data_IF_419700378708
#
_entry.id   IF_419700378708
#
_cell.length_a   1.000
_cell.length_b   1.000
_cell.length_c   1.000
_cell.angle_alpha   90.00
_cell.angle_beta   90.00
_cell.angle_gamma   90.00
#
_symmetry.space_group_name_H-M   'P 1'
#
loop_
_entity.id
_entity.type
_entity.pdbx_description
1 polymer ?
2 polymer ?
3 water ?
#
# COMPACT_ATOMS: atom_id res chain seq x y z
N UNK A 1 -5.69 -7.60 -16.05
CA UNK A 1 -7.00 -7.63 -15.34
C UNK A 1 -7.37 -6.25 -14.81
N UNK A 2 -8.63 -5.85 -14.99
CA UNK A 2 -9.05 -4.54 -14.52
C UNK A 2 -10.56 -4.31 -14.57
N UNK A 3 -11.27 -5.16 -15.30
CA UNK A 3 -12.72 -5.02 -15.40
C UNK A 3 -13.35 -5.60 -14.15
N UNK A 4 -12.62 -6.50 -13.51
CA UNK A 4 -13.09 -7.16 -12.31
C UNK A 4 -12.33 -6.66 -11.07
N UNK A 5 -11.60 -5.57 -11.22
CA UNK A 5 -10.82 -5.01 -10.13
C UNK A 5 -11.65 -4.67 -8.90
N UNK A 6 -11.01 -4.73 -7.74
CA UNK A 6 -11.68 -4.38 -6.51
C UNK A 6 -12.72 -5.32 -5.94
N UNK A 7 -13.02 -6.43 -6.62
CA UNK A 7 -13.99 -7.40 -6.13
C UNK A 7 -13.22 -8.65 -5.72
N UNK A 8 -13.15 -8.86 -4.41
CA UNK A 8 -12.41 -9.98 -3.84
C UNK A 8 -13.10 -11.34 -3.99
N UNK A 9 -12.37 -12.32 -4.55
CA UNK A 9 -12.93 -13.67 -4.75
C UNK A 9 -13.54 -14.27 -3.49
N UNK A 10 -12.94 -14.01 -2.32
CA UNK A 10 -13.46 -14.59 -1.09
C UNK A 10 -14.46 -13.74 -0.31
N UNK A 11 -14.73 -12.54 -0.78
CA UNK A 11 -15.68 -11.67 -0.10
C UNK A 11 -16.77 -11.15 -1.03
N UNK A 12 -16.54 -10.07 -1.75
CA UNK A 12 -17.56 -9.53 -2.64
C UNK A 12 -18.19 -10.56 -3.57
N UNK A 13 -17.37 -11.36 -4.25
CA UNK A 13 -17.87 -12.38 -5.18
C UNK A 13 -18.79 -13.43 -4.55
N UNK A 14 -18.68 -13.63 -3.24
CA UNK A 14 -19.49 -14.60 -2.51
C UNK A 14 -20.54 -13.93 -1.66
N UNK A 15 -20.53 -12.60 -1.71
CA UNK A 15 -21.43 -11.75 -0.94
C UNK A 15 -21.12 -11.89 0.56
N UNK A 16 -19.83 -12.03 0.89
CA UNK A 16 -19.42 -12.13 2.28
C UNK A 16 -18.69 -10.85 2.65
N UNK A 17 -18.87 -10.39 3.88
CA UNK A 17 -18.20 -9.18 4.32
C UNK A 17 -17.10 -9.52 5.30
N UNK A 18 -16.02 -8.74 5.28
CA UNK A 18 -14.93 -8.97 6.22
C UNK A 18 -15.29 -8.37 7.58
N UNK A 19 -14.52 -8.73 8.60
CA UNK A 19 -14.74 -8.28 9.97
C UNK A 19 -14.84 -6.79 10.22
N UNK A 20 -14.12 -5.97 9.48
CA UNK A 20 -14.16 -4.53 9.76
C UNK A 20 -14.55 -3.60 8.63
N UNK A 21 -15.06 -4.13 7.51
CA UNK A 21 -15.41 -3.23 6.42
C UNK A 21 -16.59 -2.30 6.73
N UNK A 22 -17.49 -2.75 7.61
CA UNK A 22 -18.65 -1.95 7.99
C UNK A 22 -18.17 -0.62 8.59
N UNK A 23 -17.03 -0.65 9.29
CA UNK A 23 -16.45 0.54 9.90
C UNK A 23 -16.14 1.60 8.83
N UNK A 24 -15.65 1.16 7.69
CA UNK A 24 -15.33 2.08 6.60
C UNK A 24 -16.63 2.65 6.04
N UNK A 25 -17.58 1.79 5.71
CA UNK A 25 -18.86 2.21 5.14
C UNK A 25 -19.65 3.15 6.04
N UNK A 26 -19.59 2.95 7.35
CA UNK A 26 -20.30 3.81 8.28
C UNK A 26 -19.69 5.21 8.39
N UNK A 27 -18.42 5.35 8.02
CA UNK A 27 -17.77 6.65 8.11
C UNK A 27 -18.06 7.51 6.88
N UNK A 28 -18.58 6.89 5.83
CA UNK A 28 -18.88 7.62 4.60
C UNK A 28 -20.19 8.39 4.82
N UNK A 29 -20.04 9.53 5.48
CA UNK A 29 -21.11 10.44 5.88
C UNK A 29 -21.67 9.87 7.18
N UNK A 33 2.44 -2.41 11.02
CA UNK A 33 1.18 -1.71 11.38
C UNK A 33 1.13 -1.67 12.90
N UNK A 34 0.90 -0.48 13.46
CA UNK A 34 0.80 -0.31 14.89
C UNK A 34 -0.67 -0.25 15.29
N UNK A 35 -1.04 -1.04 16.29
CA UNK A 35 -2.42 -1.12 16.81
C UNK A 35 -3.44 -1.65 15.82
N UNK A 36 -2.99 -2.58 14.97
CA UNK A 36 -3.87 -3.20 14.01
C UNK A 36 -4.26 -4.60 14.46
N UNK A 37 -4.77 -5.39 13.52
CA UNK A 37 -5.15 -6.76 13.83
C UNK A 37 -4.82 -7.65 12.65
N UNK A 38 -4.82 -8.95 12.89
CA UNK A 38 -4.53 -9.95 11.87
C UNK A 38 -5.55 -9.85 10.76
N UNK A 39 -5.09 -9.85 9.53
CA UNK A 39 -5.98 -9.78 8.40
C UNK A 39 -6.62 -11.15 8.18
N UNK A 40 -7.77 -11.18 7.53
CA UNK A 40 -8.43 -12.43 7.21
C UNK A 40 -7.79 -12.93 5.92
N UNK A 41 -7.86 -14.24 5.71
CA UNK A 41 -7.31 -14.83 4.51
C UNK A 41 -8.08 -14.22 3.33
N UNK A 42 -7.35 -13.78 2.30
CA UNK A 42 -7.99 -13.21 1.14
C UNK A 42 -8.61 -11.81 1.29
N UNK A 43 -8.38 -11.17 2.43
CA UNK A 43 -8.91 -9.84 2.71
C UNK A 43 -8.32 -8.73 1.83
N UNK A 44 -7.05 -8.87 1.45
CA UNK A 44 -6.38 -7.88 0.60
C UNK A 44 -5.61 -8.65 -0.46
N UNK A 45 -6.30 -9.19 -1.47
CA UNK A 45 -5.65 -9.96 -2.54
C UNK A 45 -4.70 -9.18 -3.46
N UNK A 46 -4.67 -7.87 -3.31
CA UNK A 46 -3.78 -7.03 -4.12
C UNK A 46 -2.47 -6.71 -3.36
N UNK A 47 -2.40 -7.10 -2.08
CA UNK A 47 -1.19 -6.85 -1.29
C UNK A 47 -0.02 -7.62 -1.86
N UNK A 48 1.09 -6.92 -2.05
CA UNK A 48 2.31 -7.52 -2.58
C UNK A 48 3.44 -7.28 -1.59
N UNK A 49 4.41 -8.19 -1.57
CA UNK A 49 5.55 -8.04 -0.68
C UNK A 49 6.76 -7.76 -1.57
N UNK A 50 7.40 -6.61 -1.35
CA UNK A 50 8.60 -6.25 -2.12
C UNK A 50 9.75 -6.94 -1.37
N UNK A 51 10.52 -7.75 -2.08
CA UNK A 51 11.56 -8.55 -1.44
C UNK A 51 12.96 -8.47 -2.06
N UNK A 52 13.99 -8.40 -1.21
CA UNK A 52 15.39 -8.35 -1.69
C UNK A 52 15.87 -9.78 -1.95
N UNK A 53 16.68 -9.95 -2.99
CA UNK A 53 17.24 -11.25 -3.32
C UNK A 53 18.46 -11.60 -2.47
N UNK A 54 19.39 -10.65 -2.33
CA UNK A 54 20.60 -10.85 -1.53
C UNK A 54 20.21 -11.17 -0.07
N UNK A 55 20.34 -10.23 0.91
CA UNK A 55 19.88 -10.82 2.17
C UNK A 55 18.34 -10.88 2.06
N UNK A 56 17.83 -12.10 1.96
CA UNK A 56 16.40 -12.38 1.83
C UNK A 56 15.64 -11.56 2.88
N UNK A 57 15.17 -10.37 2.49
CA UNK A 57 14.45 -9.48 3.41
C UNK A 57 13.26 -8.75 2.84
N UNK A 58 12.29 -8.48 3.71
CA UNK A 58 11.10 -7.72 3.34
C UNK A 58 11.63 -6.29 3.21
N UNK A 59 11.30 -5.61 2.12
CA UNK A 59 11.74 -4.24 1.90
C UNK A 59 10.57 -3.28 2.15
N UNK A 60 9.47 -3.56 1.47
CA UNK A 60 8.28 -2.72 1.54
C UNK A 60 7.06 -3.52 1.11
N UNK A 61 5.92 -2.84 1.15
CA UNK A 61 4.68 -3.41 0.68
C UNK A 61 4.49 -2.81 -0.70
N UNK A 62 3.48 -3.29 -1.44
CA UNK A 62 3.20 -2.80 -2.78
C UNK A 62 1.83 -3.32 -3.10
N UNK A 63 1.33 -3.05 -4.30
CA UNK A 63 -0.01 -3.53 -4.65
C UNK A 63 -0.11 -3.91 -6.12
N UNK A 64 -1.00 -4.86 -6.39
CA UNK A 64 -1.22 -5.37 -7.74
C UNK A 64 -2.36 -4.58 -8.40
N UNK A 65 -2.06 -3.89 -9.50
CA UNK A 65 -3.08 -3.13 -10.19
C UNK A 65 -3.52 -3.78 -11.50
N UNK A 66 -2.80 -4.82 -11.90
CA UNK A 66 -3.14 -5.59 -13.10
C UNK A 66 -2.30 -6.86 -13.08
N UNK A 67 -2.44 -7.70 -14.08
CA UNK A 67 -1.68 -8.96 -14.16
C UNK A 67 -0.18 -8.78 -14.33
N UNK A 68 0.26 -7.59 -14.73
CA UNK A 68 1.67 -7.37 -14.95
C UNK A 68 2.23 -6.09 -14.35
N UNK A 69 1.42 -5.35 -13.59
CA UNK A 69 1.86 -4.09 -12.99
C UNK A 69 1.67 -4.03 -11.49
N UNK A 70 2.73 -3.61 -10.81
CA UNK A 70 2.74 -3.46 -9.36
C UNK A 70 3.04 -1.99 -9.05
N UNK A 71 2.30 -1.43 -8.11
CA UNK A 71 2.48 -0.04 -7.70
C UNK A 71 3.11 0.00 -6.31
N UNK A 72 4.04 0.93 -6.09
CA UNK A 72 4.66 1.07 -4.78
C UNK A 72 5.20 2.50 -4.62
N UNK A 73 5.92 2.75 -3.53
CA UNK A 73 6.50 4.05 -3.26
C UNK A 73 7.90 4.08 -3.86
N UNK A 74 8.28 5.23 -4.40
CA UNK A 74 9.59 5.38 -5.01
C UNK A 74 10.72 5.29 -3.98
N UNK A 75 10.45 5.69 -2.75
CA UNK A 75 11.48 5.65 -1.70
C UNK A 75 11.93 4.22 -1.39
N UNK A 76 11.09 3.25 -1.73
CA UNK A 76 11.42 1.85 -1.53
C UNK A 76 12.52 1.45 -2.48
N UNK A 77 12.59 2.13 -3.61
CA UNK A 77 13.57 1.83 -4.64
C UNK A 77 14.74 2.79 -4.69
N UNK A 78 14.48 4.07 -4.41
CA UNK A 78 15.52 5.08 -4.48
C UNK A 78 15.46 6.03 -3.32
N UNK A 79 16.46 5.97 -2.46
CA UNK A 79 16.54 6.86 -1.33
C UNK A 79 18.01 7.14 -1.03
N UNK A 80 18.62 8.02 -1.84
CA UNK A 80 20.03 8.40 -1.70
C UNK A 80 20.52 8.74 -0.28
N UNK A 81 19.73 9.44 0.55
CA UNK A 81 20.22 9.73 1.89
C UNK A 81 20.62 8.49 2.70
N UNK A 82 20.08 7.32 2.37
CA UNK A 82 20.42 6.06 3.07
C UNK A 82 21.17 5.12 2.14
N UNK A 83 21.71 5.67 1.06
CA UNK A 83 22.45 4.91 0.04
C UNK A 83 21.64 3.76 -0.58
N UNK A 84 20.35 4.00 -0.79
CA UNK A 84 19.47 3.01 -1.37
C UNK A 84 19.16 3.33 -2.82
N UNK A 85 19.43 2.37 -3.69
CA UNK A 85 19.17 2.53 -5.12
C UNK A 85 19.12 1.15 -5.74
N UNK A 86 17.93 0.54 -5.73
CA UNK A 86 17.73 -0.80 -6.27
C UNK A 86 17.37 -0.86 -7.73
N UNK A 87 17.79 -1.94 -8.37
CA UNK A 87 17.50 -2.17 -9.77
C UNK A 87 16.62 -3.40 -9.84
N UNK A 88 16.11 -3.69 -11.03
CA UNK A 88 15.23 -4.84 -11.25
C UNK A 88 15.79 -6.14 -10.71
N UNK A 89 17.08 -6.37 -10.91
CA UNK A 89 17.69 -7.61 -10.48
C UNK A 89 17.98 -7.76 -8.99
N UNK A 90 17.73 -6.71 -8.22
CA UNK A 90 17.96 -6.78 -6.78
C UNK A 90 16.69 -7.21 -6.05
N UNK A 91 15.59 -7.26 -6.79
CA UNK A 91 14.31 -7.56 -6.15
C UNK A 91 13.41 -8.59 -6.83
N UNK A 92 12.39 -9.00 -6.07
CA UNK A 92 11.38 -9.91 -6.55
C UNK A 92 10.12 -9.60 -5.76
N UNK A 93 8.96 -9.85 -6.37
CA UNK A 93 7.70 -9.60 -5.69
C UNK A 93 7.00 -10.92 -5.34
N UNK A 94 6.43 -10.96 -4.15
CA UNK A 94 5.72 -12.13 -3.68
C UNK A 94 4.23 -11.75 -3.55
N UNK A 95 3.39 -12.36 -4.36
CA UNK A 95 1.97 -12.06 -4.37
C UNK A 95 1.14 -13.21 -3.83
N UNK A 96 0.08 -12.88 -3.08
CA UNK A 96 -0.81 -13.89 -2.52
C UNK A 96 -0.49 -14.36 -1.11
N UNK A 97 0.37 -13.61 -0.43
CA UNK A 97 0.81 -13.97 0.92
C UNK A 97 -0.09 -13.58 2.09
N UNK A 98 0.12 -14.27 3.20
CA UNK A 98 -0.59 -14.00 4.43
C UNK A 98 0.45 -14.05 5.55
N UNK A 99 1.24 -15.12 5.57
CA UNK A 99 2.29 -15.29 6.57
C UNK A 99 3.44 -14.39 6.13
N UNK A 100 4.07 -13.73 7.10
CA UNK A 100 5.19 -12.85 6.81
C UNK A 100 6.47 -13.58 6.38
N UNK A 101 6.93 -14.52 7.20
CA UNK A 101 8.18 -15.25 6.94
C UNK A 101 8.05 -16.58 6.19
N UNK A 102 6.96 -17.29 6.43
CA UNK A 102 6.68 -18.59 5.84
C UNK A 102 6.59 -18.54 4.29
N UNK A 103 7.35 -19.37 3.58
CA UNK A 103 7.20 -19.42 2.11
C UNK A 103 5.92 -20.25 1.91
N UNK A 104 4.88 -19.62 1.38
CA UNK A 104 3.58 -20.27 1.22
C UNK A 104 3.35 -21.11 -0.03
N UNK A 105 3.80 -22.37 0.07
CA UNK A 105 3.71 -23.38 -0.99
C UNK A 105 2.27 -23.56 -1.50
N UNK A 106 2.14 -23.51 -2.82
CA UNK A 106 0.86 -23.67 -3.51
C UNK A 106 -0.06 -22.45 -3.40
N UNK A 107 0.38 -21.42 -2.69
CA UNK A 107 -0.45 -20.25 -2.51
C UNK A 107 0.14 -18.97 -3.09
N UNK A 108 1.35 -18.61 -2.65
CA UNK A 108 1.99 -17.42 -3.15
C UNK A 108 2.71 -17.63 -4.48
N UNK A 109 2.87 -16.54 -5.22
CA UNK A 109 3.57 -16.54 -6.50
C UNK A 109 4.69 -15.50 -6.44
N UNK A 110 5.84 -15.84 -6.99
CA UNK A 110 6.99 -14.96 -7.01
C UNK A 110 7.25 -14.51 -8.43
N UNK A 111 7.50 -13.23 -8.61
CA UNK A 111 7.75 -12.70 -9.94
C UNK A 111 9.01 -11.86 -9.94
N UNK A 112 9.63 -11.83 -11.10
CA UNK A 112 10.84 -11.06 -11.33
C UNK A 112 10.41 -9.79 -12.05
N UNK A 113 11.16 -8.72 -11.84
CA UNK A 113 10.86 -7.43 -12.46
C UNK A 113 11.51 -7.29 -13.81
N UNK A 114 10.77 -6.70 -14.74
CA UNK A 114 11.26 -6.46 -16.08
C UNK A 114 11.75 -5.02 -16.18
N UNK A 115 10.99 -4.10 -15.59
CA UNK A 115 11.33 -2.68 -15.63
C UNK A 115 10.74 -1.93 -14.43
N UNK A 116 11.47 -0.94 -13.95
CA UNK A 116 11.05 -0.11 -12.84
C UNK A 116 10.97 1.31 -13.36
N UNK A 117 9.88 1.99 -13.04
CA UNK A 117 9.68 3.37 -13.47
C UNK A 117 9.40 4.20 -12.24
N UNK A 118 10.24 5.20 -12.03
CA UNK A 118 10.10 6.12 -10.90
C UNK A 118 9.66 7.47 -11.45
N UNK A 119 8.68 8.08 -10.81
CA UNK A 119 8.21 9.36 -11.26
C UNK A 119 9.42 10.29 -11.44
N UNK A 120 9.55 10.92 -12.62
CA UNK A 120 10.67 11.83 -12.91
C UNK A 120 10.82 13.03 -11.98
N UNK A 121 9.74 13.44 -11.32
CA UNK A 121 9.76 14.58 -10.42
C UNK A 121 9.66 14.20 -8.95
N UNK A 122 9.98 12.95 -8.65
CA UNK A 122 9.99 12.41 -7.28
C UNK A 122 11.02 13.24 -6.49
N UNK A 123 10.58 13.86 -5.40
CA UNK A 123 11.45 14.71 -4.59
C UNK A 123 12.01 14.06 -3.32
N UNK A 124 13.07 13.28 -3.46
CA UNK A 124 13.68 12.61 -2.32
C UNK A 124 14.57 13.55 -1.50
N UNK A 125 14.98 14.64 -2.11
CA UNK A 125 15.84 15.62 -1.46
C UNK A 125 15.16 16.39 -0.35
N UNK A 126 13.85 16.57 -0.43
CA UNK A 126 13.16 17.37 0.57
C UNK A 126 12.00 16.75 1.34
N UNK A 127 10.89 16.50 0.66
CA UNK A 127 9.69 15.99 1.32
C UNK A 127 9.04 14.73 0.74
N UNK A 128 9.73 14.03 -0.17
CA UNK A 128 9.20 12.83 -0.83
C UNK A 128 7.97 13.15 -1.65
N UNK A 129 7.96 14.33 -2.26
CA UNK A 129 6.84 14.75 -3.09
C UNK A 129 6.82 13.79 -4.30
N UNK A 130 5.63 13.35 -4.67
CA UNK A 130 5.45 12.40 -5.79
C UNK A 130 6.19 11.08 -5.52
N UNK A 131 5.98 10.54 -4.33
CA UNK A 131 6.60 9.29 -3.91
C UNK A 131 5.82 8.14 -4.55
N UNK A 132 6.12 7.83 -5.81
CA UNK A 132 5.41 6.78 -6.52
C UNK A 132 6.29 6.10 -7.58
N UNK A 133 6.12 4.79 -7.74
CA UNK A 133 6.88 4.02 -8.72
C UNK A 133 6.07 2.84 -9.23
N UNK A 134 6.25 2.50 -10.51
CA UNK A 134 5.56 1.39 -11.14
C UNK A 134 6.59 0.32 -11.45
N UNK A 135 6.20 -0.94 -11.35
CA UNK A 135 7.10 -2.05 -11.65
C UNK A 135 6.40 -3.03 -12.60
N UNK A 136 7.03 -3.32 -13.73
CA UNK A 136 6.47 -4.24 -14.71
C UNK A 136 6.98 -5.64 -14.41
N UNK A 137 6.07 -6.60 -14.27
CA UNK A 137 6.45 -7.97 -14.00
C UNK A 137 6.91 -8.64 -15.28
N UNK A 138 7.93 -9.49 -15.20
CA UNK A 138 8.42 -10.15 -16.40
C UNK A 138 7.34 -11.00 -17.05
N UNK A 139 6.52 -11.68 -16.25
CA UNK A 139 5.44 -12.49 -16.77
C UNK A 139 4.15 -12.19 -16.01
N UNK A 140 3.01 -12.23 -16.69
CA UNK A 140 1.72 -11.96 -16.04
C UNK A 140 1.47 -12.98 -14.94
N UNK A 141 0.88 -12.52 -13.85
CA UNK A 141 0.57 -13.38 -12.71
C UNK A 141 -0.86 -13.87 -12.89
N UNK A 142 -1.10 -15.13 -12.55
CA UNK A 142 -2.44 -15.69 -12.67
C UNK A 142 -3.20 -15.37 -11.40
N UNK A 143 -4.42 -14.88 -11.56
CA UNK A 143 -5.24 -14.54 -10.41
C UNK A 143 -5.76 -15.79 -9.74
N UNK A 144 -6.25 -15.63 -8.52
CA UNK A 144 -6.79 -16.74 -7.75
C UNK A 144 -7.60 -16.17 -6.59
N UNK A 145 -7.96 -17.00 -5.63
CA UNK A 145 -8.73 -16.55 -4.47
C UNK A 145 -7.92 -15.57 -3.61
N UNK A 146 -6.58 -15.67 -3.71
CA UNK A 146 -5.67 -14.87 -2.90
C UNK A 146 -4.91 -13.78 -3.68
N UNK A 147 -5.07 -13.76 -4.99
CA UNK A 147 -4.39 -12.82 -5.86
C UNK A 147 -5.44 -12.15 -6.73
N UNK A 148 -5.58 -10.83 -6.60
CA UNK A 148 -6.57 -10.09 -7.38
C UNK A 148 -6.23 -8.59 -7.32
N UNK A 149 -6.29 -7.88 -8.47
CA UNK A 149 -5.98 -6.45 -8.51
C UNK A 149 -7.00 -5.52 -7.89
N UNK A 150 -6.50 -4.39 -7.40
CA UNK A 150 -7.34 -3.38 -6.78
C UNK A 150 -7.57 -2.36 -7.90
N UNK A 151 -8.63 -1.58 -7.81
CA UNK A 151 -8.92 -0.56 -8.81
C UNK A 151 -8.20 0.75 -8.53
N UNK A 152 -7.97 1.53 -9.58
CA UNK A 152 -7.36 2.85 -9.45
C UNK A 152 -8.54 3.81 -9.50
N UNK A 153 -8.52 4.85 -8.65
CA UNK A 153 -9.65 5.78 -8.66
C UNK A 153 -9.77 6.69 -9.88
N UNK A 154 -11.00 7.10 -10.15
CA UNK A 154 -11.30 8.02 -11.23
C UNK A 154 -11.64 9.34 -10.52
N UNK A 155 -11.74 10.43 -11.26
CA UNK A 155 -12.03 11.74 -10.70
C UNK A 155 -13.16 11.77 -9.70
N UNK A 156 -14.30 11.20 -10.06
CA UNK A 156 -15.46 11.22 -9.19
C UNK A 156 -15.33 10.37 -7.94
N UNK A 157 -14.67 9.22 -8.04
CA UNK A 157 -14.49 8.36 -6.87
C UNK A 157 -13.57 9.07 -5.88
N UNK A 158 -12.53 9.71 -6.41
CA UNK A 158 -11.60 10.46 -5.57
C UNK A 158 -12.31 11.63 -4.92
N UNK A 159 -13.14 12.32 -5.69
CA UNK A 159 -13.86 13.48 -5.19
C UNK A 159 -14.77 13.16 -4.00
N UNK A 160 -15.59 12.13 -4.14
CA UNK A 160 -16.51 11.77 -3.07
C UNK A 160 -15.97 11.00 -1.90
N UNK A 161 -14.88 10.26 -2.10
CA UNK A 161 -14.35 9.47 -1.01
C UNK A 161 -13.21 10.09 -0.24
N UNK A 162 -12.39 10.90 -0.89
CA UNK A 162 -11.27 11.51 -0.21
C UNK A 162 -11.71 12.73 0.60
N UNK A 163 -12.34 12.47 1.74
CA UNK A 163 -12.84 13.53 2.63
C UNK A 163 -12.43 13.27 4.08
N UNK A 164 -12.17 14.36 4.80
CA UNK A 164 -11.78 14.29 6.20
C UNK A 164 -12.83 13.51 6.95
N UNK A 165 -12.40 12.58 7.78
CA UNK A 165 -13.36 11.78 8.53
C UNK A 165 -13.67 10.43 7.88
N UNK A 166 -13.55 10.34 6.57
CA UNK A 166 -13.82 9.06 5.89
C UNK A 166 -12.63 8.15 6.18
N UNK A 167 -12.93 6.89 6.47
CA UNK A 167 -11.87 5.94 6.78
C UNK A 167 -11.38 5.09 5.63
N UNK A 168 -10.07 4.88 5.62
CA UNK A 168 -9.44 4.04 4.63
C UNK A 168 -8.80 2.88 5.40
N UNK A 169 -8.16 1.99 4.67
CA UNK A 169 -7.53 0.82 5.27
C UNK A 169 -6.10 0.66 4.80
N UNK A 170 -5.21 0.33 5.73
CA UNK A 170 -3.81 0.12 5.44
C UNK A 170 -3.45 -1.30 5.86
N UNK A 171 -2.65 -1.98 5.05
CA UNK A 171 -2.25 -3.35 5.37
C UNK A 171 -0.74 -3.52 5.19
N UNK A 172 -0.14 -4.43 5.95
CA UNK A 172 1.29 -4.64 5.81
C UNK A 172 1.89 -5.57 6.86
N UNK A 173 3.12 -5.99 6.61
CA UNK A 173 3.86 -6.89 7.50
C UNK A 173 4.95 -6.12 8.25
N UNK A 174 4.81 -4.81 8.32
CA UNK A 174 5.79 -3.98 8.99
C UNK A 174 5.79 -4.10 10.50
N UNK A 175 6.67 -3.33 11.12
CA UNK A 175 6.81 -3.32 12.57
C UNK A 175 5.52 -2.99 13.27
N UNK A 176 5.31 -3.65 14.40
CA UNK A 176 4.11 -3.46 15.21
C UNK A 176 4.30 -2.34 16.22
N UNK A 177 5.52 -1.83 16.30
CA UNK A 177 5.83 -0.78 17.24
C UNK A 177 7.00 -0.02 16.66
N UNK A 178 7.11 1.25 17.03
CA UNK A 178 8.19 2.10 16.55
C UNK A 178 9.55 1.63 17.07
N UNK A 187 7.40 -7.01 18.07
CA UNK A 187 8.37 -6.69 16.98
C UNK A 187 7.76 -6.81 15.61
N UNK A 188 7.76 -8.02 15.06
CA UNK A 188 7.21 -8.30 13.75
C UNK A 188 5.98 -9.17 13.93
N UNK A 189 5.00 -9.05 13.04
CA UNK A 189 3.76 -9.84 13.10
C UNK A 189 4.03 -11.17 12.40
N UNK A 190 3.21 -12.18 12.67
CA UNK A 190 3.37 -13.46 12.01
C UNK A 190 2.60 -13.43 10.69
N UNK A 191 1.48 -12.70 10.69
CA UNK A 191 0.65 -12.59 9.49
C UNK A 191 0.35 -11.13 9.15
N UNK A 192 -0.18 -10.91 7.95
CA UNK A 192 -0.54 -9.58 7.46
C UNK A 192 -1.44 -8.89 8.47
N UNK A 193 -1.14 -7.62 8.76
CA UNK A 193 -1.92 -6.82 9.71
C UNK A 193 -2.78 -5.83 8.94
N UNK A 194 -3.86 -5.37 9.58
CA UNK A 194 -4.77 -4.42 8.96
C UNK A 194 -5.23 -3.36 9.96
N UNK A 195 -5.33 -2.11 9.51
CA UNK A 195 -5.80 -1.04 10.38
C UNK A 195 -6.61 -0.02 9.53
N UNK A 196 -7.77 0.38 10.02
CA UNK A 196 -8.63 1.35 9.34
C UNK A 196 -8.35 2.70 10.00
N UNK A 197 -8.07 3.71 9.19
CA UNK A 197 -7.74 5.04 9.70
C UNK A 197 -8.50 6.14 8.98
N UNK A 198 -8.90 7.19 9.72
CA UNK A 198 -9.64 8.29 9.09
C UNK A 198 -8.74 9.30 8.38
N UNK A 199 -9.23 9.84 7.26
CA UNK A 199 -8.48 10.85 6.54
C UNK A 199 -8.57 12.12 7.40
N UNK A 200 -7.46 12.84 7.50
CA UNK A 200 -7.39 14.04 8.32
C UNK A 200 -7.39 15.33 7.49
N UNK A 201 -7.93 16.39 8.07
CA UNK A 201 -8.00 17.71 7.42
C UNK A 201 -6.60 18.19 7.08
N UNK A 202 -6.44 18.72 5.87
CA UNK A 202 -5.14 19.20 5.42
C UNK A 202 -4.46 20.19 6.38
N UNK A 203 -5.20 21.16 6.95
CA UNK A 203 -4.60 22.12 7.88
C UNK A 203 -4.01 21.42 9.09
N UNK A 204 -4.73 20.44 9.60
CA UNK A 204 -4.27 19.67 10.74
C UNK A 204 -3.01 18.89 10.35
N UNK A 205 -2.95 18.39 9.12
CA UNK A 205 -1.78 17.66 8.63
C UNK A 205 -0.58 18.61 8.61
N UNK A 206 -0.76 19.76 7.97
CA UNK A 206 0.29 20.78 7.86
C UNK A 206 0.82 21.23 9.23
N UNK A 207 -0.08 21.55 10.16
CA UNK A 207 0.29 22.02 11.49
C UNK A 207 0.95 20.99 12.42
N UNK A 208 1.07 19.74 11.98
CA UNK A 208 1.66 18.72 12.81
C UNK A 208 3.13 18.48 12.47
N UNK A 209 3.62 19.13 11.44
CA UNK A 209 4.99 18.91 11.00
C UNK A 209 5.68 20.16 10.48
N UNK A 210 7.00 20.14 10.44
CA UNK A 210 7.79 21.25 9.94
C UNK A 210 8.03 20.99 8.46
N UNK A 211 7.78 19.75 8.03
CA UNK A 211 7.96 19.35 6.62
C UNK A 211 6.92 20.01 5.71
N UNK A 212 7.35 20.49 4.56
CA UNK A 212 6.45 21.14 3.61
C UNK A 212 5.60 20.08 2.91
N UNK A 213 4.31 20.04 3.20
CA UNK A 213 3.45 19.05 2.55
C UNK A 213 2.83 19.65 1.28
N UNK A 214 2.66 18.83 0.25
CA UNK A 214 2.13 19.31 -1.02
C UNK A 214 0.77 18.70 -1.32
N UNK A 215 0.19 19.07 -2.45
CA UNK A 215 -1.10 18.56 -2.89
C UNK A 215 -1.04 17.10 -3.31
N UNK A 216 0.17 16.59 -3.48
CA UNK A 216 0.37 15.22 -3.87
C UNK A 216 0.42 14.26 -2.68
N UNK A 217 0.04 14.76 -1.51
CA UNK A 217 0.03 13.96 -0.29
C UNK A 217 -1.24 14.21 0.48
N UNK A 218 -1.57 13.29 1.36
CA UNK A 218 -2.68 13.46 2.27
C UNK A 218 -2.22 12.72 3.52
N UNK A 219 -2.74 13.09 4.69
CA UNK A 219 -2.36 12.41 5.91
C UNK A 219 -3.57 11.73 6.54
N UNK A 220 -3.32 10.69 7.32
CA UNK A 220 -4.39 9.95 7.96
C UNK A 220 -4.00 9.46 9.33
N UNK A 221 -5.00 9.31 10.20
CA UNK A 221 -4.74 8.85 11.54
C UNK A 221 -5.69 9.48 12.53
N UNK A 222 -5.73 8.92 13.73
CA UNK A 222 -6.58 9.44 14.78
C UNK A 222 -5.86 10.59 15.51
N UNK A 223 -6.65 11.54 16.00
CA UNK A 223 -6.12 12.69 16.72
C UNK A 223 -5.97 12.28 18.17
N UNK A 224 -5.08 12.95 18.92
CA UNK A 224 -4.83 12.64 20.33
C UNK A 224 -6.08 12.50 21.19
N UNK A 225 -7.10 13.30 20.92
CA UNK A 225 -8.32 13.26 21.69
C UNK A 225 -9.30 12.19 21.28
N UNK A 226 -9.10 11.58 20.10
CA UNK A 226 -10.02 10.57 19.62
C UNK A 226 -10.01 9.22 20.32
N UNK A 227 -8.97 8.95 21.11
CA UNK A 227 -8.94 7.67 21.80
C UNK A 227 -8.32 6.55 20.99
N UNK A 228 -8.85 6.28 19.80
CA UNK A 228 -8.32 5.23 18.95
C UNK A 228 -6.90 5.58 18.46
N UNK A 229 -6.12 4.55 18.12
CA UNK A 229 -4.76 4.74 17.64
C UNK A 229 -4.55 3.93 16.35
N UNK A 230 -3.33 3.94 15.84
CA UNK A 230 -3.03 3.18 14.63
C UNK A 230 -2.20 3.94 13.65
N UNK A 231 -1.34 3.22 12.92
CA UNK A 231 -0.47 3.85 11.92
C UNK A 231 0.33 2.76 11.21
N UNK A 232 0.97 3.14 10.11
CA UNK A 232 1.84 2.24 9.39
C UNK A 232 3.21 2.43 10.08
N UNK A 233 4.16 1.57 9.78
CA UNK A 233 5.46 1.70 10.41
C UNK A 233 6.47 1.12 9.45
N UNK A 234 7.73 1.05 9.85
CA UNK A 234 8.75 0.51 8.98
C UNK A 234 8.32 -0.84 8.46
N UNK A 235 8.54 -1.07 7.18
CA UNK A 235 8.17 -2.33 6.55
C UNK A 235 6.85 -2.25 5.83
N UNK A 236 6.02 -1.27 6.20
CA UNK A 236 4.71 -1.05 5.59
C UNK A 236 4.73 -0.12 4.38
N UNK A 237 5.70 0.79 4.32
CA UNK A 237 5.75 1.74 3.22
C UNK A 237 5.67 1.08 1.86
N UNK A 238 5.10 1.81 0.90
CA UNK A 238 4.91 1.29 -0.44
C UNK A 238 3.57 0.57 -0.54
N UNK A 239 3.01 0.20 0.61
CA UNK A 239 1.73 -0.50 0.66
C UNK A 239 0.52 0.36 0.29
N UNK A 240 -0.63 -0.29 0.10
CA UNK A 240 -1.86 0.43 -0.26
C UNK A 240 -2.77 0.97 0.85
N UNK A 241 -3.35 2.14 0.59
CA UNK A 241 -4.33 2.77 1.49
C UNK A 241 -5.55 2.62 0.59
N UNK A 242 -6.50 1.77 0.98
CA UNK A 242 -7.68 1.56 0.13
C UNK A 242 -8.98 1.96 0.76
N UNK A 243 -9.97 2.20 -0.08
CA UNK A 243 -11.31 2.54 0.37
C UNK A 243 -12.31 1.73 -0.44
N UNK A 244 -13.43 1.37 0.16
CA UNK A 244 -14.45 0.61 -0.54
C UNK A 244 -15.51 1.58 -0.99
N UNK A 245 -15.76 1.64 -2.29
CA UNK A 245 -16.77 2.53 -2.79
C UNK A 245 -18.16 2.05 -2.41
N UNK A 246 -18.98 2.93 -1.85
CA UNK A 246 -20.33 2.55 -1.46
C UNK A 246 -21.29 2.60 -2.68
N UNK A 247 -20.79 3.02 -3.83
CA UNK A 247 -21.57 3.12 -5.06
C UNK A 247 -21.55 1.86 -5.89
N UNK A 248 -20.38 1.25 -6.04
CA UNK A 248 -20.27 0.03 -6.84
C UNK A 248 -19.64 -1.15 -6.09
N UNK A 249 -19.37 -0.94 -4.79
CA UNK A 249 -18.80 -1.95 -3.92
C UNK A 249 -17.41 -2.51 -4.26
N UNK A 250 -16.63 -1.74 -5.00
CA UNK A 250 -15.28 -2.15 -5.36
C UNK A 250 -14.29 -1.43 -4.48
N UNK A 251 -13.11 -2.02 -4.32
CA UNK A 251 -12.04 -1.43 -3.52
C UNK A 251 -11.16 -0.61 -4.43
N UNK A 252 -10.87 0.61 -4.00
CA UNK A 252 -10.01 1.53 -4.75
C UNK A 252 -8.79 1.91 -3.95
N UNK A 253 -7.63 1.99 -4.60
CA UNK A 253 -6.43 2.41 -3.88
C UNK A 253 -6.33 3.93 -3.99
N UNK A 254 -6.57 4.61 -2.88
CA UNK A 254 -6.52 6.07 -2.84
C UNK A 254 -5.13 6.61 -2.54
N UNK A 255 -4.34 5.83 -1.79
CA UNK A 255 -3.00 6.26 -1.43
C UNK A 255 -1.97 5.15 -1.30
N UNK A 256 -0.70 5.57 -1.18
CA UNK A 256 0.44 4.67 -1.01
C UNK A 256 1.12 5.10 0.28
N UNK A 257 1.41 4.16 1.17
CA UNK A 257 2.09 4.50 2.44
C UNK A 257 3.42 5.17 2.09
N UNK A 258 3.53 6.46 2.43
CA UNK A 258 4.73 7.21 2.10
C UNK A 258 5.67 7.42 3.29
N UNK A 259 5.43 8.45 4.09
CA UNK A 259 6.29 8.74 5.23
C UNK A 259 5.51 9.12 6.47
N UNK A 260 6.24 9.22 7.58
CA UNK A 260 5.64 9.61 8.84
C UNK A 260 6.78 9.91 9.80
N UNK A 261 6.51 10.57 10.89
CA UNK A 261 7.56 10.85 11.83
C UNK A 261 7.34 9.90 12.99
N UNK A 262 8.04 8.79 12.92
CA UNK A 262 7.89 7.74 13.91
C UNK A 262 6.70 6.90 13.49
N UNK A 263 6.10 6.19 14.44
CA UNK A 263 4.95 5.33 14.15
C UNK A 263 3.99 5.49 15.31
N UNK A 264 2.76 5.89 15.02
CA UNK A 264 1.71 6.03 16.03
C UNK A 264 1.95 7.08 17.15
N UNK A 265 2.77 8.09 16.88
CA UNK A 265 3.03 9.12 17.88
C UNK A 265 1.86 10.07 17.98
N UNK A 266 1.44 10.42 19.19
CA UNK A 266 0.33 11.35 19.38
C UNK A 266 0.65 12.65 18.66
N UNK A 267 -0.35 13.22 18.01
CA UNK A 267 -0.15 14.47 17.29
C UNK A 267 0.56 14.34 15.96
N UNK A 268 0.98 13.13 15.59
CA UNK A 268 1.64 12.94 14.30
C UNK A 268 0.69 12.13 13.41
N UNK A 269 0.89 12.19 12.11
CA UNK A 269 0.01 11.48 11.19
C UNK A 269 0.82 10.81 10.09
N UNK A 270 0.29 9.70 9.57
CA UNK A 270 0.99 9.03 8.49
C UNK A 270 0.66 9.79 7.23
N UNK A 271 1.63 9.92 6.34
CA UNK A 271 1.42 10.62 5.07
C UNK A 271 1.37 9.61 3.93
N UNK A 272 0.51 9.88 2.97
CA UNK A 272 0.31 8.97 1.84
C UNK A 272 0.37 9.69 0.52
N UNK A 273 0.87 9.01 -0.51
CA UNK A 273 0.93 9.57 -1.84
C UNK A 273 -0.50 9.64 -2.39
N UNK A 274 -0.88 10.77 -2.97
CA UNK A 274 -2.22 10.97 -3.52
C UNK A 274 -2.27 10.31 -4.89
N UNK A 275 -2.77 9.07 -4.94
CA UNK A 275 -2.82 8.32 -6.19
C UNK A 275 -3.54 8.99 -7.35
N UNK A 276 -4.74 9.52 -7.12
CA UNK A 276 -5.43 10.15 -8.22
C UNK A 276 -4.69 11.30 -8.89
N UNK A 277 -4.05 12.17 -8.09
CA UNK A 277 -3.32 13.31 -8.66
C UNK A 277 -2.18 12.87 -9.56
N UNK A 278 -1.68 11.66 -9.34
CA UNK A 278 -0.58 11.16 -10.15
C UNK A 278 -1.05 10.12 -11.17
N UNK A 279 -2.37 9.96 -11.29
CA UNK A 279 -2.94 8.99 -12.20
C UNK A 279 -2.54 9.19 -13.66
N UNK A 280 -2.38 10.44 -14.07
CA UNK A 280 -2.00 10.70 -15.46
C UNK A 280 -0.61 10.15 -15.76
N UNK A 281 0.29 10.21 -14.78
CA UNK A 281 1.62 9.68 -14.97
C UNK A 281 1.51 8.15 -15.06
N UNK A 282 0.65 7.55 -14.23
CA UNK A 282 0.45 6.11 -14.24
C UNK A 282 -0.05 5.66 -15.62
N UNK A 283 -1.15 6.27 -16.08
CA UNK A 283 -1.73 5.95 -17.37
C UNK A 283 -0.71 6.07 -18.50
N UNK A 284 0.00 7.19 -18.51
CA UNK A 284 1.02 7.44 -19.53
C UNK A 284 2.07 6.30 -19.58
N UNK A 285 2.64 5.96 -18.43
CA UNK A 285 3.64 4.91 -18.33
C UNK A 285 3.12 3.57 -18.86
N UNK A 286 1.95 3.17 -18.40
CA UNK A 286 1.38 1.90 -18.82
C UNK A 286 0.93 1.91 -20.29
N UNK A 287 0.57 3.07 -20.80
CA UNK A 287 0.14 3.17 -22.18
C UNK A 287 1.31 3.24 -23.16
N UNK A 288 2.50 3.52 -22.64
CA UNK A 288 3.68 3.62 -23.49
C UNK A 288 4.61 2.42 -23.39
N UNK A 289 4.67 1.85 -22.19
CA UNK A 289 5.54 0.71 -21.93
C UNK A 289 4.77 -0.58 -21.70
N UNK B 2 10.19 8.02 9.43
CA UNK B 2 10.21 6.84 8.37
C UNK B 2 9.89 7.23 6.91
N UNK B 3 10.57 6.68 5.89
CA UNK B 3 11.67 5.70 5.99
C UNK B 3 11.16 4.31 5.63
N UNK B 4 12.04 3.38 5.21
CA UNK B 4 11.58 2.02 4.91
C UNK B 4 12.35 0.98 5.72
N UNK B 5 11.95 -0.28 5.65
C UNK B 5 15.68 -13.49 8.92
N UNK B 6 14.60 -13.10 9.57
CA UNK B 6 13.55 -14.02 10.05
C UNK B 6 12.94 -14.88 8.93
N UNK B 7 13.10 -14.44 7.69
CA UNK B 7 12.52 -15.09 6.53
C UNK B 7 13.03 -16.48 6.14
N UNK B 8 12.09 -17.34 5.75
CA UNK B 8 12.39 -18.70 5.31
C UNK B 8 12.93 -18.66 3.88
N UNK B 9 14.05 -19.33 3.64
CA UNK B 9 14.62 -19.32 2.29
C UNK B 9 13.57 -19.72 1.25
N UNK B 10 13.59 -19.04 0.11
CA UNK B 10 12.68 -19.31 -0.98
C UNK B 10 13.30 -20.41 -1.81
N UNK B 11 12.56 -21.51 -2.04
CA UNK B 11 13.05 -22.64 -2.84
C UNK B 11 13.24 -22.18 -4.28
N UNK B 12 13.96 -22.96 -5.07
CA UNK B 12 14.19 -22.63 -6.47
C UNK B 12 12.90 -22.92 -7.24
N UNK B 13 11.88 -22.13 -6.93
CA UNK B 13 10.55 -22.25 -7.55
C UNK B 13 10.18 -20.84 -7.99
N UNK B 14 11.03 -20.29 -8.86
CA UNK B 14 10.97 -18.96 -9.47
C UNK B 14 12.30 -18.27 -9.21
#
# INVERSE_FOLDING_TARGET
GGADCGLRPLFEKKSLEDKTERELLESYIDGRIVEGSDAEIGMSPWQVMLFRKSPQELLCGASLISDRWVLTAAHCLLYPPWDKNFTENDLLVRIGKHSRTRYERNIEKISMLEKIYIHPRYNWRENLDRDIALMKLKKPVAFSDYIHPVCLPDRETAASLLQAGYKGRVTGWGNLKETWTANVGKGQPSVLQVVNLPIVERPVCKDSTRIRITDNMFCAGYKPDEGKRGDACEGDSGGPFVMKSPFNNRWYQMGIVSWGEGCDRDGKYGFYTHVFRLKKWIQKVIDQF
XRXAXDYEPIPEEA
#
